data_IF_526340498467
#
_entry.id   IF_526340498467
#
_cell.length_a   1.000
_cell.length_b   1.000
_cell.length_c   1.000
_cell.angle_alpha   90.00
_cell.angle_beta   90.00
_cell.angle_gamma   90.00
#
_symmetry.space_group_name_H-M   'P 1'
#
loop_
_entity.id
_entity.type
_entity.pdbx_description
1 polymer ?
#
# COMPACT_ATOMS: atom_id res chain seq x y z
N UNK A 1 -12.22 -5.99 -5.09
CA UNK A 1 -12.64 -6.45 -3.71
C UNK A 1 -11.15 -7.33 -3.36
N UNK A 2 -10.93 -7.12 -1.97
CA UNK A 2 -10.50 -8.32 -1.07
C UNK A 2 -8.78 -7.99 -1.71
N UNK A 3 -8.65 -6.24 -1.70
CA UNK A 3 -7.21 -5.65 -2.02
C UNK A 3 -6.55 -4.58 -0.79
N UNK A 4 -5.90 -4.22 -0.60
CA UNK A 4 -5.64 -3.48 0.89
C UNK A 4 -6.30 -2.27 -0.05
N UNK A 5 -6.33 -1.41 -0.59
CA UNK A 5 -7.60 -0.40 -0.66
C UNK A 5 -8.74 -0.84 -0.47
N UNK A 6 -9.10 -1.50 -0.88
CA UNK A 6 -10.82 -2.15 -0.51
C UNK A 6 -10.89 -2.20 1.15
N UNK A 7 -10.13 -2.80 2.00
CA UNK A 7 -10.18 -3.29 3.42
C UNK A 7 -9.84 -1.83 3.87
N UNK A 8 -8.81 -0.96 3.22
CA UNK A 8 -8.43 0.65 3.56
C UNK A 8 -9.88 1.19 3.28
N UNK A 9 -10.22 1.57 2.85
CA UNK A 9 -11.72 1.99 2.18
C UNK A 9 -12.68 1.85 3.14
N UNK A 10 -13.07 0.37 3.67
CA UNK A 10 -14.03 0.42 4.79
C UNK A 10 -13.10 0.70 6.10
N UNK A 11 -12.35 0.66 6.29
CA UNK A 11 -11.56 1.37 7.71
C UNK A 11 -11.66 2.56 7.61
N UNK A 12 -11.87 3.41 6.58
CA UNK A 12 -11.54 4.59 6.62
C UNK A 12 -13.13 5.23 6.57
N UNK A 13 -14.52 4.60 5.94
CA UNK A 13 -15.52 4.97 6.21
C UNK A 13 -15.90 4.31 7.94
N UNK A 14 -15.61 3.53 8.72
CA UNK A 14 -16.19 3.43 10.05
C UNK A 14 -15.24 4.62 10.76
N UNK A 15 -14.47 4.52 10.46
CA UNK A 15 -13.38 5.67 11.37
C UNK A 15 -13.84 7.35 11.13
N UNK A 16 -14.53 7.61 10.04
CA UNK A 16 -14.71 8.81 9.32
C UNK A 16 -16.51 8.93 9.68
N UNK A 17 -16.77 7.88 10.92
CA UNK A 17 -18.18 7.95 10.19
C UNK A 17 -19.08 8.34 9.05
N UNK A 18 -18.77 7.45 8.00
CA UNK A 18 -19.07 7.76 6.66
C UNK A 18 -19.86 6.67 6.39
N UNK A 19 -20.65 6.50 5.86
CA UNK A 19 -21.42 5.67 4.75
C UNK A 19 -21.15 5.28 3.71
N UNK A 20 -19.67 4.79 3.15
CA UNK A 20 -19.63 4.69 1.63
C UNK A 20 -20.12 3.39 1.14
N UNK A 21 -20.32 3.56 0.37
CA UNK A 21 -20.61 2.17 -0.85
C UNK A 21 -19.20 2.43 -1.67
N UNK A 22 -18.60 1.16 -1.04
CA UNK A 22 -17.31 0.89 -1.42
C UNK A 22 -17.59 0.24 -3.22
N UNK A 23 -17.62 1.00 -4.44
CA UNK A 23 -16.98 0.24 -5.41
C UNK A 23 -15.56 -0.09 -6.05
N UNK A 24 -16.16 -1.75 -6.15
CA UNK A 24 -14.58 -2.18 -7.23
C UNK A 24 -14.06 -2.33 -8.27
N UNK A 25 -12.88 -2.37 -8.57
CA UNK A 25 -12.45 -2.11 -9.94
C UNK A 25 -11.68 -3.55 -9.74
N UNK A 26 -11.51 -3.93 -11.53
CA UNK A 26 -10.25 -4.59 -11.81
C UNK A 26 -9.33 -3.70 -12.48
N UNK A 27 -8.39 -3.12 -11.42
CA UNK A 27 -6.87 -2.38 -11.17
C UNK A 27 -7.16 -1.09 -11.10
N UNK A 28 -6.50 0.01 -11.26
CA UNK A 28 -6.09 1.05 -11.26
C UNK A 28 -6.48 1.82 -12.40
N UNK A 29 -6.55 1.48 -13.61
CA UNK A 29 -6.43 1.93 -14.73
C UNK A 29 -8.55 2.63 -15.02
N UNK A 30 -8.79 1.31 -14.99
CA UNK A 30 -10.45 2.02 -14.48
C UNK A 30 -10.78 2.51 -13.59
N UNK A 31 -10.45 2.53 -12.39
CA UNK A 31 -10.83 3.35 -11.15
C UNK A 31 -10.38 4.90 -11.75
N UNK A 32 -9.06 5.06 -12.38
CA UNK A 32 -8.34 6.43 -12.32
C UNK A 32 -9.29 7.13 -13.12
N UNK A 33 -9.68 6.09 -14.57
CA UNK A 33 -10.56 6.72 -15.84
C UNK A 33 -12.05 7.36 -15.10
N UNK A 34 -12.58 6.53 -14.64
CA UNK A 34 -13.87 6.83 -13.98
C UNK A 34 -13.97 8.33 -12.60
N UNK A 35 -12.81 8.26 -11.74
CA UNK A 35 -12.45 9.54 -10.81
C UNK A 35 -12.24 10.30 -11.92
N UNK A 36 -11.51 10.36 -13.06
CA UNK A 36 -11.22 11.75 -13.79
C UNK A 36 -12.66 12.30 -14.51
N UNK A 37 -13.39 11.20 -14.50
CA UNK A 37 -14.38 10.84 -15.85
C UNK A 37 -15.67 11.82 -14.84
N UNK A 38 -15.25 11.61 -13.25
CA UNK A 38 -16.17 12.30 -12.32
C UNK A 38 -17.34 11.49 -11.85
N UNK A 39 -17.53 9.86 -12.16
CA UNK A 39 -18.45 8.56 -12.09
C UNK A 39 -18.40 8.20 -10.70
N UNK A 40 -17.02 8.24 -10.33
CA UNK A 40 -16.82 8.46 -8.87
C UNK A 40 -16.33 9.69 -8.56
N UNK A 41 -16.66 9.95 -6.79
CA UNK A 41 -16.31 11.52 -6.42
C UNK A 41 -14.98 11.19 -5.58
N UNK A 42 -14.79 9.85 -5.38
CA UNK A 42 -13.45 9.68 -4.00
C UNK A 42 -12.91 7.94 -4.60
N UNK A 43 -11.78 8.03 -4.31
CA UNK A 43 -10.95 6.60 -4.69
C UNK A 43 -9.85 6.58 -3.63
N UNK A 44 -9.52 5.23 -3.59
CA UNK A 44 -8.41 4.48 -2.38
C UNK A 44 -7.80 4.05 -3.51
N UNK A 45 -6.34 4.37 -3.75
CA UNK A 45 -5.00 3.21 -4.65
C UNK A 45 -4.10 3.92 -3.85
N UNK A 46 -3.02 3.49 -4.48
CA UNK A 46 -1.67 3.24 -4.11
C UNK A 46 -0.95 4.87 -4.33
N UNK A 47 -0.12 5.25 -3.98
CA UNK A 47 0.82 6.65 -4.29
C UNK A 47 1.37 6.65 -5.26
N UNK A 48 1.87 5.67 -5.48
CA UNK A 48 2.56 5.05 -7.01
C UNK A 48 1.83 5.45 -8.60
N UNK A 49 0.62 5.09 -8.23
CA UNK A 49 -0.36 4.76 -9.34
C UNK A 49 -1.34 6.29 -9.10
N UNK A 50 -1.19 6.73 -8.09
CA UNK A 50 -2.31 8.10 -8.30
C UNK A 50 -1.17 9.03 -8.30
N UNK A 51 0.16 9.69 -8.09
CA UNK A 51 0.95 10.53 -7.99
C UNK A 51 1.11 10.94 -9.70
N UNK A 52 0.97 10.50 -10.21
CA UNK A 52 1.38 11.34 -11.38
C UNK A 52 0.41 11.64 -11.85
N UNK A 53 -0.97 11.46 -11.81
CA UNK A 53 -1.87 11.78 -11.89
C UNK A 53 -2.06 13.70 -11.14
N UNK A 54 -1.82 13.63 -9.86
CA UNK A 54 -1.78 14.41 -9.31
C UNK A 54 -1.00 15.56 -9.24
N UNK A 55 0.14 15.18 -10.10
CA UNK A 55 1.15 15.94 -10.61
C UNK A 55 1.17 16.67 -11.99
N UNK A 56 -0.22 16.01 -12.70
CA UNK A 56 -0.31 16.67 -14.00
C UNK A 56 -1.93 17.31 -13.59
N UNK A 57 -2.22 17.38 -12.89
CA UNK A 57 -3.52 18.36 -11.71
C UNK A 57 -4.73 17.43 -12.30
N UNK A 58 -4.99 16.22 -12.93
CA UNK A 58 -6.24 15.69 -13.29
C UNK A 58 -6.95 14.93 -12.19
N UNK A 59 -6.49 15.08 -10.79
CA UNK A 59 -6.96 14.33 -9.71
C UNK A 59 -6.11 15.40 -8.40
N UNK A 60 -6.84 15.13 -7.28
CA UNK A 60 -6.27 15.65 -6.13
C UNK A 60 -5.96 14.85 -5.05
N UNK A 61 -4.90 14.68 -4.71
CA UNK A 61 -4.72 13.34 -3.39
C UNK A 61 -4.98 14.24 -2.10
N UNK A 62 -5.97 13.76 -1.43
CA UNK A 62 -6.23 14.49 -0.09
C UNK A 62 -5.50 14.13 0.94
N UNK A 63 -5.16 13.12 1.14
CA UNK A 63 -4.21 12.29 2.36
C UNK A 63 -3.60 11.02 1.70
N UNK A 64 -2.42 10.62 2.41
CA UNK A 64 -2.00 9.26 2.51
C UNK A 64 -1.65 8.60 3.52
N UNK A 65 -2.11 7.57 3.53
CA UNK A 65 -1.83 6.64 4.94
C UNK A 65 -0.82 6.04 5.50
N UNK A 66 -0.05 6.48 5.47
CA UNK A 66 1.38 6.18 5.91
C UNK A 66 1.66 7.16 7.62
N UNK A 67 2.42 6.49 8.55
CA UNK A 67 2.67 7.46 9.70
C UNK A 67 3.37 8.76 9.34
N UNK A 68 4.10 9.21 8.09
CA UNK A 68 4.23 10.15 7.97
C UNK A 68 4.82 10.82 6.54
N UNK A 69 4.16 11.80 6.05
CA UNK A 69 4.49 12.11 4.58
C UNK A 69 4.76 11.32 3.74
N UNK A 70 4.80 10.93 2.96
CA UNK A 70 5.73 10.26 1.99
C UNK A 70 6.99 11.29 1.30
N UNK A 71 8.27 10.54 1.14
CA UNK A 71 9.44 11.22 0.45
C UNK A 71 9.16 12.14 -1.19
N UNK A 72 8.17 10.94 -1.32
CA UNK A 72 7.85 11.64 -2.87
C UNK A 72 6.60 12.57 -3.17
N UNK A 73 5.89 13.04 -1.72
CA UNK A 73 5.02 14.07 -2.10
C UNK A 73 4.96 14.57 -0.75
N UNK A 74 5.96 15.19 -0.44
CA UNK A 74 5.80 16.38 1.25
C UNK A 74 4.68 16.93 1.47
N UNK A 75 4.61 17.57 0.51
CA UNK A 75 3.18 18.60 0.44
C UNK A 75 1.86 18.14 1.06
N UNK A 76 1.58 16.61 0.65
CA UNK A 76 0.33 15.99 0.91
C UNK A 76 0.59 15.43 2.26
N UNK A 77 -0.86 15.92 3.16
CA UNK A 77 -0.70 15.50 4.64
C UNK A 77 -1.01 13.82 4.50
N UNK A 78 -0.49 13.29 5.62
CA UNK A 78 -1.57 12.32 6.43
C UNK A 78 -2.69 12.13 6.69
N UNK A 79 -3.57 10.94 7.21
CA UNK A 79 -4.95 11.14 7.82
C UNK A 79 -4.78 11.64 9.08
N UNK A 80 -3.53 11.48 9.76
CA UNK A 80 -3.67 11.46 11.14
C UNK A 80 -3.08 12.67 10.88
N UNK A 81 -2.67 13.61 10.12
CA UNK A 81 -2.21 15.06 10.12
C UNK A 81 -3.70 15.95 9.79
N UNK A 82 -4.14 15.21 9.08
CA UNK A 82 -5.90 15.84 8.50
C UNK A 82 -6.99 15.34 9.73
N UNK A 83 -6.45 15.18 10.78
CA UNK A 83 -7.48 14.36 11.81
C UNK A 83 -8.13 13.50 11.70
N UNK A 84 -7.89 12.35 11.30
CA UNK A 84 -8.22 11.29 11.11
C UNK A 84 -6.94 10.13 11.67
N UNK A 85 -7.67 9.88 12.62
CA UNK A 85 -6.48 8.35 12.84
C UNK A 85 -6.68 6.88 12.49
N UNK A 86 -5.66 7.12 11.31
CA UNK A 86 -5.79 6.21 10.24
C UNK A 86 -4.19 5.24 9.87
N UNK A 87 -3.48 4.63 10.33
CA UNK A 87 -2.41 4.49 9.83
C UNK A 87 -2.58 2.86 9.33
N UNK A 88 -2.12 2.52 8.08
CA UNK A 88 -1.69 1.40 6.77
C UNK A 88 -0.40 1.98 6.43
N UNK A 89 0.12 0.92 5.86
CA UNK A 89 0.58 0.94 4.58
C UNK A 89 0.66 -0.43 3.79
N UNK A 90 1.16 -0.36 2.77
CA UNK A 90 1.23 -1.60 1.97
C UNK A 90 2.95 -1.93 1.74
N UNK A 91 3.08 -2.92 1.48
CA UNK A 91 4.58 -3.73 0.83
C UNK A 91 4.57 -4.55 0.32
N UNK A 92 5.25 -5.09 -0.71
CA UNK A 92 5.72 -5.84 -1.12
C UNK A 92 7.29 -6.79 -0.82
N UNK A 93 6.80 -8.11 -1.06
CA UNK A 93 8.08 -8.68 -0.27
C UNK A 93 8.28 -9.97 -1.23
N UNK A 94 9.12 -10.78 -1.67
CA UNK A 94 9.40 -11.87 -2.19
C UNK A 94 9.19 -13.42 -1.41
N UNK A 95 8.63 -14.01 -1.78
CA UNK A 95 8.19 -15.63 -1.24
C UNK A 95 8.85 -16.85 -1.96
N UNK A 96 9.24 -17.27 -0.81
CA UNK A 96 9.74 -18.89 -1.70
C UNK A 96 8.09 -19.77 -1.03
N UNK A 97 8.42 -21.32 -1.78
CA UNK A 97 7.61 -22.20 -1.48
C UNK A 97 7.78 -22.47 -0.17
N UNK A 98 7.07 -23.34 0.82
CA UNK A 98 7.36 -23.39 2.09
C UNK A 98 8.64 -24.72 2.58
N UNK A 99 8.11 -25.51 1.45
CA UNK A 99 9.34 -26.41 0.89
C UNK A 99 10.45 -26.35 0.34
N UNK A 100 10.81 -25.30 0.19
CA UNK A 100 12.88 -24.71 -0.13
C UNK A 100 13.65 -25.06 0.54
N UNK A 101 14.26 -25.77 0.81
CA UNK A 101 15.70 -25.78 1.20
C UNK A 101 15.54 -24.47 1.99
N UNK A 102 16.30 -24.66 3.40
CA UNK A 102 16.69 -23.60 4.35
C UNK A 102 18.04 -23.01 3.92
N UNK A 103 18.92 -23.63 3.06
CA UNK A 103 20.15 -22.88 2.83
C UNK A 103 19.94 -22.11 2.04
N UNK A 104 19.02 -22.51 0.92
CA UNK A 104 18.43 -21.94 -0.44
C UNK A 104 17.70 -20.60 -0.03
N UNK A 105 16.91 -20.68 1.12
CA UNK A 105 16.12 -19.59 1.29
C UNK A 105 16.80 -18.66 2.01
N UNK A 106 18.09 -19.30 2.45
CA UNK A 106 18.78 -18.10 3.05
C UNK A 106 19.78 -17.48 2.23
N UNK A 107 20.29 -18.36 0.98
CA UNK A 107 20.95 -17.52 0.02
C UNK A 107 20.26 -16.45 -0.93
N UNK A 108 18.83 -16.89 -1.21
CA UNK A 108 18.15 -16.04 -2.03
C UNK A 108 17.72 -14.89 -1.00
N UNK A 109 17.81 -14.72 0.38
CA UNK A 109 17.52 -14.03 0.95
C UNK A 109 18.67 -12.81 1.21
N UNK A 110 19.92 -13.24 1.37
CA UNK A 110 21.06 -12.37 1.49
C UNK A 110 21.35 -11.97 -0.03
N UNK A 111 20.71 -12.43 -1.16
CA UNK A 111 21.46 -11.59 -2.67
C UNK A 111 20.19 -10.82 -2.69
N UNK A 112 18.89 -11.08 -2.05
CA UNK A 112 17.53 -10.05 -2.34
C UNK A 112 18.30 -8.66 -1.15
N UNK A 113 18.76 -9.30 -0.10
CA UNK A 113 18.95 -8.09 0.54
C UNK A 113 19.96 -7.31 0.32
N UNK A 114 21.09 -7.63 -0.32
CA UNK A 114 22.26 -7.31 -0.95
C UNK A 114 21.67 -6.39 -2.09
N UNK A 115 20.91 -7.11 -3.13
CA UNK A 115 20.36 -6.11 -4.49
C UNK A 115 19.97 -4.97 -3.60
N UNK A 116 19.04 -4.50 -2.64
CA UNK A 116 18.33 -3.92 -2.32
C UNK A 116 18.75 -2.48 -1.54
N UNK A 117 20.13 -3.05 -1.73
CA UNK A 117 21.25 -1.83 -0.65
C UNK A 117 21.88 -0.97 -1.70
N UNK A 118 22.21 -1.53 -3.06
CA UNK A 118 22.46 -0.97 -4.01
C UNK A 118 21.52 0.37 -4.59
N UNK A 119 22.93 1.44 -5.18
CA UNK A 119 22.54 2.36 -5.48
C UNK A 119 21.69 2.28 -6.31
N UNK A 120 21.91 1.84 -7.70
CA UNK A 120 21.21 2.01 -8.55
C UNK A 120 19.83 1.12 -8.37
N UNK A 121 19.65 0.17 -7.46
CA UNK A 121 18.55 -0.31 -7.12
C UNK A 121 17.29 0.47 -6.23
N UNK A 122 18.29 1.39 -5.33
CA UNK A 122 17.12 2.77 -4.83
C UNK A 122 16.67 3.11 -5.57
N UNK A 123 17.42 3.66 -6.66
CA UNK A 123 17.02 4.47 -7.71
C UNK A 123 16.13 4.39 -8.32
N UNK A 124 15.94 2.96 -9.06
CA UNK A 124 14.64 2.59 -9.71
C UNK A 124 13.72 2.13 -9.00
N UNK A 125 13.88 1.99 -7.52
CA UNK A 125 12.03 1.67 -6.72
C UNK A 125 12.48 3.57 -6.51
N UNK A 126 13.08 4.76 -6.44
CA UNK A 126 12.53 5.75 -6.22
C UNK A 126 12.08 6.49 -7.34
N UNK A 127 12.49 6.13 -8.61
CA UNK A 127 12.03 6.74 -9.51
C UNK A 127 10.42 5.98 -10.08
N UNK A 128 10.23 4.77 -9.65
CA UNK A 128 9.48 3.45 -9.16
C UNK A 128 7.92 4.55 -8.08
N UNK A 129 8.81 5.63 -7.37
CA UNK A 129 7.85 5.95 -6.46
C UNK A 129 7.48 5.09 -5.05
N UNK A 130 8.63 4.33 -5.04
CA UNK A 130 8.82 3.17 -4.20
C UNK A 130 10.17 3.04 -3.29
N UNK A 131 10.10 3.07 -1.68
CA UNK A 131 11.09 2.62 -0.65
C UNK A 131 11.50 1.21 -1.32
N UNK A 132 12.87 1.23 -1.26
CA UNK A 132 13.45 0.18 -1.50
C UNK A 132 13.81 -0.46 -0.07
N UNK A 133 13.43 -1.74 0.54
CA UNK A 133 13.82 -1.88 2.10
C UNK A 133 14.55 -3.03 1.81
N UNK A 134 15.43 -3.05 1.91
CA UNK A 134 16.55 -4.50 2.58
C UNK A 134 16.36 -5.22 4.03
N UNK A 135 15.78 -5.67 3.86
CA UNK A 135 15.28 -6.80 5.07
C UNK A 135 15.64 -8.27 5.29
N UNK A 136 16.08 -8.76 6.34
CA UNK A 136 16.10 -10.41 6.56
C UNK A 136 14.91 -11.29 6.56
N UNK A 137 15.06 -12.50 5.71
CA UNK A 137 13.83 -13.38 5.88
C UNK A 137 13.00 -13.13 7.29
N UNK A 138 13.84 -13.26 8.78
CA UNK A 138 13.08 -13.29 9.67
C UNK A 138 12.66 -11.50 10.30
N UNK A 139 12.68 -11.03 9.55
CA UNK A 139 12.30 -9.41 9.78
C UNK A 139 11.29 -9.09 8.92
N UNK A 140 11.06 -10.29 7.81
CA UNK A 140 10.22 -9.91 6.82
C UNK A 140 9.17 -10.83 7.57
N UNK A 141 9.19 -11.97 7.78
CA UNK A 141 8.06 -12.91 8.66
C UNK A 141 7.67 -11.81 9.54
N UNK A 142 8.17 -11.20 10.63
CA UNK A 142 7.80 -10.85 12.06
C UNK A 142 7.30 -9.32 11.32
N UNK A 143 7.14 -8.84 10.29
CA UNK A 143 6.38 -7.68 9.62
C UNK A 143 5.13 -8.26 9.02
N UNK A 144 5.21 -9.46 8.56
CA UNK A 144 4.23 -10.31 7.94
C UNK A 144 3.05 -10.37 9.12
N UNK A 145 3.33 -11.36 9.88
CA UNK A 145 2.91 -11.55 11.28
C UNK A 145 2.11 -10.47 11.43
N UNK A 146 2.61 -9.27 11.88
CA UNK A 146 2.51 -7.60 12.33
C UNK A 146 0.79 -7.73 11.62
N UNK A 147 1.23 -7.39 10.22
CA UNK A 147 0.40 -7.19 9.22
C UNK A 147 -0.64 -7.93 9.15
N UNK A 148 -0.06 -9.17 9.02
CA UNK A 148 -1.74 -10.32 8.99
C UNK A 148 -2.53 -10.05 10.96
N UNK A 149 -2.23 -9.51 11.88
CA UNK A 149 -2.49 -9.23 13.28
C UNK A 149 -3.55 -7.92 13.19
N UNK A 150 -3.14 -6.96 11.86
CA UNK A 150 -3.50 -5.55 11.95
C UNK A 150 -4.87 -5.63 11.07
N UNK A 151 -4.61 -6.29 9.76
CA UNK A 151 -5.46 -6.35 9.14
C UNK A 151 -7.20 -7.39 9.15
N UNK A 152 -6.44 -8.54 10.40
CA UNK A 152 -7.48 -9.81 10.57
C UNK A 152 -8.71 -8.92 11.19
N UNK A 153 -8.83 -8.38 12.00
CA UNK A 153 -10.27 -8.01 12.48
C UNK A 153 -10.93 -6.95 10.72
N UNK A 154 -10.42 -6.56 10.61
CA UNK A 154 -10.73 -5.85 9.15
C UNK A 154 -11.30 -6.31 8.68
N UNK A 155 -10.41 -7.58 7.70
CA UNK A 155 -11.39 -8.27 6.61
C UNK A 155 -12.59 -9.15 7.37
N UNK A 156 -12.10 -9.89 8.90
CA UNK A 156 -13.28 -10.44 9.65
C UNK A 156 -14.82 -9.59 9.70
N UNK A 157 -14.19 -8.35 9.83
CA UNK A 157 -15.97 -7.85 9.64
C UNK A 157 -16.54 -7.05 8.73
N UNK A 158 -15.29 -7.48 7.31
CA UNK A 158 -16.18 -7.33 6.29
C UNK A 158 -17.28 -7.82 5.59
N UNK A 159 -16.92 -9.06 6.49
CA UNK A 159 -17.25 -10.26 5.62
C UNK A 159 -17.27 -10.51 4.36
N UNK A 160 -15.78 -10.21 3.81
CA UNK A 160 -15.20 -10.78 2.72
C UNK A 160 -14.89 -12.51 2.79
N UNK A 161 -14.89 -13.02 1.53
CA UNK A 161 -14.75 -14.39 1.37
C UNK A 161 -14.18 -14.41 0.36
N UNK A 162 -12.71 -14.78 0.18
CA UNK A 162 -12.18 -14.93 -0.84
C UNK A 162 -11.96 -15.77 -2.09
#
# INVERSE_FOLDING_TARGET
>A
TGSLPHFFALMMGEKAHIDAQVVGYRGSGPLITDLIGGQVPVAVDTLDTLLPQHEAGKLRILATSGPRRSPFSADIPTFKEAGLDLVATGWNALFAPASMPKDRVARLGAAVEQVMREEATRRLFHDARMVAVASTPAQTAAMLKAYRAQWAPVVQKSGYQP
#
